data_IF_174292775016
#
_entry.id   IF_174292775016
#
_cell.length_a   1.000
_cell.length_b   1.000
_cell.length_c   1.000
_cell.angle_alpha   90.00
_cell.angle_beta   90.00
_cell.angle_gamma   90.00
#
_symmetry.space_group_name_H-M   'P 1'
#
loop_
_entity.id
_entity.type
_entity.pdbx_description
1 polymer ?
#
# COMPACT_ATOMS: atom_id res chain seq x y z
N UNK A 1 23.16 5.16 -1.94
CA UNK A 1 23.09 6.39 -1.74
C UNK A 1 22.12 6.95 -1.75
N UNK A 2 20.40 6.93 -2.64
CA UNK A 2 19.41 7.51 -2.61
C UNK A 2 18.56 7.27 -1.51
N UNK A 3 18.37 6.37 -1.20
CA UNK A 3 17.38 5.69 -0.09
C UNK A 3 18.09 5.94 1.45
N UNK A 4 19.33 5.89 1.90
CA UNK A 4 19.91 6.14 2.60
C UNK A 4 20.04 7.72 3.39
N UNK A 5 20.18 8.76 2.34
CA UNK A 5 19.94 9.70 2.68
C UNK A 5 18.57 10.58 2.58
N UNK A 6 17.64 9.87 2.35
CA UNK A 6 15.77 9.88 2.50
C UNK A 6 15.92 9.32 3.94
N UNK A 7 16.34 8.17 4.37
CA UNK A 7 16.45 7.87 5.57
C UNK A 7 16.83 8.38 6.61
N UNK A 8 18.00 8.96 6.29
CA UNK A 8 18.38 10.53 7.33
C UNK A 8 18.01 11.25 7.29
N UNK A 9 17.50 11.86 6.06
CA UNK A 9 16.41 12.85 6.13
C UNK A 9 15.40 12.54 6.89
N UNK A 10 14.60 11.55 7.16
CA UNK A 10 13.85 11.51 8.08
C UNK A 10 13.93 11.29 9.27
N UNK A 11 15.52 10.67 9.78
CA UNK A 11 15.84 10.57 11.15
C UNK A 11 16.08 11.69 11.75
N UNK A 12 16.45 13.04 10.65
CA UNK A 12 16.87 14.21 11.06
C UNK A 12 15.17 15.08 11.95
N UNK A 13 13.96 14.62 11.49
CA UNK A 13 12.88 15.42 11.51
C UNK A 13 12.23 13.81 12.27
N UNK A 14 12.36 12.74 12.89
CA UNK A 14 12.23 12.11 13.50
C UNK A 14 13.37 11.22 13.77
N UNK A 15 14.42 10.91 15.23
CA UNK A 15 15.32 10.11 15.17
C UNK A 15 15.09 8.58 15.50
N UNK A 16 14.20 8.48 15.62
CA UNK A 16 13.37 6.80 15.63
C UNK A 16 13.58 6.59 14.21
N UNK A 17 13.62 6.67 13.40
CA UNK A 17 13.68 6.63 11.93
C UNK A 17 15.29 6.31 11.94
N UNK A 18 15.64 4.35 11.41
CA UNK A 18 16.93 3.90 11.41
C UNK A 18 17.55 3.82 12.53
N UNK A 19 16.57 3.58 14.06
CA UNK A 19 17.62 3.36 15.27
C UNK A 19 16.76 1.78 15.67
N UNK A 20 16.75 1.55 14.61
CA UNK A 20 16.18 -0.58 15.16
C UNK A 20 14.62 -0.37 16.05
N UNK A 21 14.15 0.67 16.45
CA UNK A 21 12.98 0.85 17.19
C UNK A 21 11.82 1.67 16.17
N UNK A 22 10.62 1.84 16.63
CA UNK A 22 9.42 1.88 16.04
C UNK A 22 8.45 2.33 17.15
N UNK A 23 7.28 3.36 16.68
CA UNK A 23 6.26 3.47 17.99
C UNK A 23 4.95 3.02 17.79
N UNK A 24 3.58 2.92 18.59
CA UNK A 24 2.92 2.88 18.23
C UNK A 24 1.35 3.68 18.41
N UNK A 25 2.21 4.20 19.85
CA UNK A 25 1.46 5.56 19.85
C UNK A 25 1.57 6.98 19.66
N UNK A 26 0.67 7.84 19.19
CA UNK A 26 0.82 9.07 18.43
C UNK A 26 1.81 10.08 19.29
N UNK A 27 2.42 10.16 18.60
CA UNK A 27 4.20 11.44 18.98
C UNK A 27 3.58 13.19 18.76
N UNK A 28 2.71 13.38 17.84
CA UNK A 28 2.10 14.58 18.05
C UNK A 28 0.84 15.46 17.52
N UNK A 29 0.28 16.18 17.81
CA UNK A 29 -1.18 16.72 17.58
C UNK A 29 -1.48 17.30 15.87
N UNK A 30 -2.46 17.52 15.63
CA UNK A 30 -3.01 18.12 14.31
C UNK A 30 -1.92 19.44 14.55
N UNK A 31 -2.00 20.39 15.39
CA UNK A 31 -1.25 21.78 15.42
C UNK A 31 -0.34 21.40 15.47
N UNK A 32 0.74 20.60 15.57
CA UNK A 32 2.12 20.14 15.56
C UNK A 32 2.64 20.23 16.93
N UNK A 33 2.32 20.02 17.84
CA UNK A 33 2.85 20.11 19.74
C UNK A 33 3.05 18.73 19.78
N UNK A 34 4.28 18.01 20.74
CA UNK A 34 4.40 17.59 20.80
C UNK A 34 3.43 16.91 22.16
N UNK A 35 3.33 15.36 21.81
CA UNK A 35 2.44 14.92 22.92
C UNK A 35 3.47 14.44 24.30
N UNK A 36 3.40 15.37 25.32
CA UNK A 36 3.78 14.39 26.52
C UNK A 36 3.78 13.64 27.52
N UNK A 37 2.33 12.80 27.17
CA UNK A 37 2.55 11.32 27.44
C UNK A 37 3.43 10.24 28.17
N UNK A 38 3.70 10.23 29.40
CA UNK A 38 4.92 9.15 30.09
C UNK A 38 5.03 7.85 29.21
N UNK A 39 3.84 7.22 28.56
CA UNK A 39 4.01 6.04 27.28
C UNK A 39 4.55 6.25 26.33
N UNK A 40 4.09 7.55 25.76
CA UNK A 40 4.66 7.76 24.25
C UNK A 40 5.72 8.27 24.34
N UNK A 41 6.41 8.83 25.49
CA UNK A 41 7.84 9.73 26.09
C UNK A 41 8.95 8.10 26.32
N UNK A 42 8.31 6.90 26.58
CA UNK A 42 9.21 5.68 26.93
C UNK A 42 9.18 5.03 25.72
N UNK A 43 8.20 4.94 24.70
CA UNK A 43 8.46 4.20 23.53
C UNK A 43 9.34 5.35 22.68
N UNK A 44 9.20 6.51 22.62
CA UNK A 44 10.18 6.99 22.00
C UNK A 44 11.70 7.63 22.28
N UNK A 45 11.55 7.35 23.23
CA UNK A 45 13.21 7.31 23.98
C UNK A 45 13.15 6.36 25.66
N UNK A 46 13.60 5.35 25.06
CA UNK A 46 13.69 4.42 26.47
C UNK A 46 15.05 4.73 27.02
N UNK A 47 15.58 5.07 26.51
CA UNK A 47 17.28 5.32 27.45
C UNK A 47 17.31 6.72 28.39
N UNK A 48 15.92 7.68 28.06
CA UNK A 48 16.56 8.47 28.37
C UNK A 48 15.40 8.98 30.10
N UNK A 49 14.58 7.60 29.82
CA UNK A 49 13.94 7.35 31.25
C UNK A 49 12.49 8.72 31.31
N UNK A 50 11.36 8.09 31.64
CA UNK A 50 10.91 8.80 32.35
C UNK A 50 10.94 10.09 33.31
N UNK A 51 10.91 11.14 32.88
CA UNK A 51 11.28 12.20 33.63
C UNK A 51 10.00 12.48 34.32
N UNK A 52 9.89 12.18 35.41
CA UNK A 52 8.72 12.25 36.10
C UNK A 52 9.09 14.02 36.92
N UNK A 53 8.36 14.31 36.62
CA UNK A 53 8.22 15.56 37.45
C UNK A 53 8.22 15.56 38.81
N UNK A 54 9.19 15.64 40.06
CA UNK A 54 9.19 15.58 41.36
C UNK A 54 7.61 16.41 41.30
N UNK A 55 6.66 15.52 42.44
CA UNK A 55 5.22 15.37 42.58
C UNK A 55 5.05 16.61 43.25
N UNK A 56 6.13 17.79 43.60
CA UNK A 56 6.33 18.79 44.33
C UNK A 56 6.83 20.35 43.56
N UNK A 57 6.39 20.12 42.04
CA UNK A 57 6.93 21.29 41.39
C UNK A 57 5.53 21.82 40.51
N UNK A 58 4.40 23.06 40.83
CA UNK A 58 3.84 23.62 40.24
C UNK A 58 3.91 23.88 38.49
N UNK A 59 2.69 24.16 38.09
CA UNK A 59 2.31 23.50 36.53
C UNK A 59 3.84 24.50 35.44
N UNK A 60 4.85 24.59 35.34
CA UNK A 60 5.71 25.27 34.92
C UNK A 60 6.79 24.43 34.79
N UNK A 61 7.02 23.28 34.53
CA UNK A 61 8.34 22.50 33.54
C UNK A 61 8.02 21.69 32.60
N UNK A 62 6.98 22.28 31.71
CA UNK A 62 6.69 21.52 30.12
C UNK A 62 8.02 21.47 29.78
N UNK A 63 8.79 20.17 29.28
CA UNK A 63 9.64 20.42 28.63
C UNK A 63 9.21 21.20 27.08
N UNK A 64 9.51 22.44 26.53
CA UNK A 64 9.69 22.93 25.77
C UNK A 64 9.96 22.31 24.44
N UNK A 65 9.51 21.31 23.63
CA UNK A 65 10.32 20.61 22.78
C UNK A 65 9.37 21.54 21.70
N UNK A 66 9.81 21.54 20.61
CA UNK A 66 10.24 22.73 19.60
C UNK A 66 8.80 22.56 18.44
N UNK A 67 8.05 23.62 18.77
CA UNK A 67 6.69 23.63 18.14
C UNK A 67 6.74 22.95 16.14
N UNK A 68 6.52 21.52 15.62
CA UNK A 68 6.63 21.72 14.18
C UNK A 68 5.84 22.49 13.21
N UNK A 69 6.45 23.39 12.43
CA UNK A 69 5.36 24.38 11.99
C UNK A 69 4.87 23.81 10.33
N UNK A 70 6.02 22.86 9.75
CA UNK A 70 5.93 22.53 8.80
C UNK A 70 4.14 21.42 8.34
N UNK A 71 3.49 21.67 8.17
CA UNK A 71 2.37 21.06 7.77
C UNK A 71 2.36 20.08 7.42
N UNK A 72 3.31 18.99 6.09
CA UNK A 72 3.56 18.09 5.57
C UNK A 72 4.52 17.48 6.17
N UNK A 73 5.61 17.81 7.15
CA UNK A 73 6.08 17.06 8.35
C UNK A 73 4.92 16.83 9.53
N UNK A 74 3.57 17.38 10.04
CA UNK A 74 3.04 17.12 10.78
C UNK A 74 2.19 15.73 10.26
N UNK A 75 1.63 16.18 9.07
CA UNK A 75 0.81 15.28 8.43
C UNK A 75 1.83 13.20 8.40
N UNK A 76 2.70 13.18 8.34
CA UNK A 76 3.43 12.44 8.16
C UNK A 76 4.26 11.80 9.79
N UNK A 77 4.60 12.70 10.43
CA UNK A 77 4.71 11.92 11.80
C UNK A 77 2.93 11.74 12.79
N UNK A 78 2.19 12.52 12.43
CA UNK A 78 0.64 12.30 12.50
C UNK A 78 0.42 10.56 12.31
N UNK A 79 0.90 10.01 10.77
CA UNK A 79 0.56 8.68 10.29
C UNK A 79 1.51 7.52 10.76
N UNK A 80 2.61 8.00 11.60
CA UNK A 80 4.10 7.24 12.00
C UNK A 80 3.72 5.91 12.97
N UNK A 81 2.48 6.36 14.18
CA UNK A 81 1.82 5.89 14.40
C UNK A 81 1.24 4.23 14.52
N UNK A 82 -0.23 4.95 13.12
CA UNK A 82 -0.35 3.75 12.19
C UNK A 82 0.54 2.96 11.67
N UNK A 83 1.59 3.54 11.25
CA UNK A 83 2.71 2.34 10.65
C UNK A 83 3.17 1.07 11.35
N UNK A 84 3.09 2.07 13.00
CA UNK A 84 3.85 0.95 13.98
C UNK A 84 2.95 -0.14 14.39
N UNK A 85 1.55 0.40 14.57
CA UNK A 85 0.53 -0.57 15.04
C UNK A 85 0.21 -1.70 13.74
N UNK A 86 0.66 -1.16 12.48
CA UNK A 86 0.27 -2.06 11.31
C UNK A 86 1.16 -2.93 11.33
N UNK A 87 2.66 -2.54 11.27
CA UNK A 87 3.60 -3.45 11.79
C UNK A 87 3.92 -4.46 13.16
N UNK A 88 3.10 -4.38 13.71
CA UNK A 88 2.85 -5.07 14.89
C UNK A 88 2.06 -6.56 14.61
N UNK A 89 1.02 -5.72 13.89
CA UNK A 89 0.10 -7.07 13.19
C UNK A 89 0.56 -7.72 12.05
N UNK A 90 0.82 -7.40 11.32
CA UNK A 90 1.96 -7.49 9.86
C UNK A 90 2.16 -9.36 10.06
N UNK A 91 1.71 -10.18 9.46
CA UNK A 91 2.42 -11.60 9.38
C UNK A 91 2.87 -12.21 10.39
N UNK A 92 2.55 -11.96 11.78
CA UNK A 92 2.96 -12.63 13.00
C UNK A 92 3.16 -14.09 13.07
N UNK A 93 2.69 -14.93 11.88
CA UNK A 93 3.20 -16.34 12.35
C UNK A 93 3.82 -16.66 11.47
N UNK A 94 5.03 -15.72 10.81
CA UNK A 94 6.08 -16.09 10.05
C UNK A 94 7.19 -15.38 11.25
N UNK A 95 8.06 -16.72 11.06
CA UNK A 95 9.17 -16.81 12.18
C UNK A 95 10.12 -15.09 11.89
N UNK A 96 10.09 -14.95 10.68
CA UNK A 96 10.82 -13.94 10.29
C UNK A 96 10.50 -12.78 11.62
N UNK A 97 9.64 -12.38 11.27
CA UNK A 97 8.05 -10.85 12.50
C UNK A 97 8.94 -11.43 13.95
N UNK A 98 9.20 -12.53 14.19
CA UNK A 98 9.98 -13.02 15.95
C UNK A 98 11.55 -11.76 15.97
N UNK A 99 12.11 -11.61 14.80
CA UNK A 99 13.16 -10.73 15.08
C UNK A 99 12.91 -9.28 15.01
N UNK A 100 12.87 -8.36 15.92
CA UNK A 100 13.01 -6.97 15.86
C UNK A 100 13.50 -6.27 14.71
N UNK A 101 14.70 -6.76 14.85
CA UNK A 101 14.69 -6.06 13.35
C UNK A 101 14.39 -6.12 11.89
N UNK A 102 13.65 -7.07 11.78
CA UNK A 102 12.57 -7.34 10.67
C UNK A 102 11.57 -6.18 10.89
N UNK A 103 11.15 -6.31 12.01
CA UNK A 103 9.97 -5.24 12.40
C UNK A 103 10.41 -4.00 12.33
N UNK A 104 11.80 -3.49 12.33
CA UNK A 104 11.86 -1.74 12.75
C UNK A 104 12.39 -1.57 11.11
N UNK A 105 12.93 -2.84 10.35
CA UNK A 105 13.03 -2.52 9.13
C UNK A 105 11.63 -2.36 8.18
N UNK A 106 10.73 -2.97 8.38
CA UNK A 106 9.41 -2.53 8.34
C UNK A 106 8.94 -1.41 8.30
N UNK A 107 8.95 -1.00 9.30
CA UNK A 107 8.64 0.50 10.22
C UNK A 107 9.53 1.38 8.79
N UNK A 108 10.64 1.36 8.85
CA UNK A 108 11.40 2.17 8.63
C UNK A 108 11.17 2.52 6.97
N UNK A 109 10.72 1.49 6.19
CA UNK A 109 10.88 1.43 5.16
C UNK A 109 9.24 2.41 4.45
N UNK A 110 8.45 1.67 5.44
CA UNK A 110 6.91 2.48 5.49
C UNK A 110 6.76 4.17 5.58
N UNK A 111 7.74 4.01 7.13
CA UNK A 111 8.41 5.72 6.80
C UNK A 111 8.66 6.17 6.32
N UNK A 112 9.77 6.02 5.83
CA UNK A 112 10.50 7.17 4.44
C UNK A 112 9.83 6.95 3.30
N UNK A 113 8.41 5.85 2.78
CA UNK A 113 7.67 5.90 1.76
C UNK A 113 6.39 6.97 2.07
N UNK A 114 5.91 7.03 2.93
CA UNK A 114 4.61 7.74 3.77
C UNK A 114 5.63 9.35 3.28
N UNK A 115 6.59 10.11 3.82
CA UNK A 115 7.47 11.19 3.46
C UNK A 115 7.66 11.61 2.11
N UNK A 116 7.84 10.31 1.28
CA UNK A 116 8.44 10.72 -0.17
C UNK A 116 6.81 10.86 -0.97
N UNK A 117 6.03 9.99 -0.73
CA UNK A 117 4.90 10.05 -1.26
C UNK A 117 3.61 10.70 -0.68
N UNK A 118 4.00 12.44 -0.21
CA UNK A 118 2.87 12.68 0.84
C UNK A 118 0.94 12.89 0.10
N UNK A 119 1.31 12.59 -1.06
CA UNK A 119 -0.06 12.64 -1.38
C UNK A 119 -0.75 11.91 -1.14
N UNK A 120 -0.19 9.94 -1.18
CA UNK A 120 -0.92 9.08 -0.75
C UNK A 120 -0.53 8.55 0.71
N UNK A 121 1.15 9.19 1.50
CA UNK A 121 1.22 9.19 2.58
C UNK A 121 1.11 7.31 2.57
N UNK A 122 0.80 6.89 3.82
CA UNK A 122 0.35 5.64 4.71
C UNK A 122 -1.01 5.32 4.59
N UNK A 123 -1.52 3.86 3.53
CA UNK A 123 -2.40 4.08 3.95
C UNK A 123 -2.60 2.21 4.62
N UNK A 124 -3.39 1.57 5.36
CA UNK A 124 -3.64 0.51 6.06
C UNK A 124 -3.76 -0.52 4.87
N UNK A 125 -2.95 -1.47 4.91
CA UNK A 125 -2.59 -2.35 4.27
C UNK A 125 -1.07 -2.56 3.17
N UNK A 126 -0.75 -1.36 3.18
CA UNK A 126 0.77 -1.02 2.82
C UNK A 126 1.47 -2.18 3.20
N UNK A 127 1.68 -2.19 4.62
CA UNK A 127 2.64 -3.12 4.95
C UNK A 127 2.67 -4.52 5.12
N UNK A 128 1.19 -5.11 4.19
CA UNK A 128 1.12 -6.09 3.58
C UNK A 128 1.67 -6.24 2.65
N UNK A 129 1.45 -5.44 1.63
CA UNK A 129 2.80 -5.44 0.51
C UNK A 129 3.79 -5.28 0.69
N UNK A 130 4.32 -4.45 1.57
CA UNK A 130 5.70 -4.27 2.13
C UNK A 130 6.49 -5.63 2.68
N UNK A 131 5.75 -6.24 3.55
CA UNK A 131 6.29 -7.50 3.82
C UNK A 131 7.35 -8.56 3.06
N UNK A 132 6.34 -9.14 1.69
CA UNK A 132 7.50 -9.25 0.61
C UNK A 132 8.17 -8.83 0.37
N UNK A 133 8.33 -7.71 0.45
CA UNK A 133 10.25 -7.38 -0.07
C UNK A 133 10.93 -7.35 0.79
N UNK A 134 10.56 -6.78 2.04
CA UNK A 134 11.64 -6.66 3.02
C UNK A 134 12.31 -8.57 3.62
N UNK A 135 10.98 -9.12 3.50
CA UNK A 135 11.60 -10.93 3.36
C UNK A 135 11.92 -11.75 2.41
N UNK A 136 12.11 -11.27 1.37
CA UNK A 136 12.92 -11.68 0.01
C UNK A 136 14.28 -10.83 -0.15
N UNK A 137 14.64 -9.46 -0.15
CA UNK A 137 15.65 -8.70 0.13
C UNK A 137 15.88 -8.66 1.26
N UNK A 138 17.68 -8.89 1.25
CA UNK A 138 18.48 -8.45 2.71
C UNK A 138 18.60 -6.87 2.53
N UNK A 139 19.09 -6.32 2.04
CA UNK A 139 19.26 -5.04 1.65
C UNK A 139 17.76 -4.54 1.78
N UNK A 140 17.68 -3.34 3.09
CA UNK A 140 16.59 -2.45 3.31
C UNK A 140 16.63 -1.77 1.61
N UNK A 141 17.43 -1.00 0.94
CA UNK A 141 17.39 0.42 -0.07
C UNK A 141 16.78 -0.71 -1.47
N UNK A 142 16.94 -2.12 -1.34
CA UNK A 142 16.56 -2.58 -2.76
C UNK A 142 15.03 -2.82 -2.33
N UNK A 143 14.70 -3.68 -0.89
CA UNK A 143 13.29 -3.29 -0.53
C UNK A 143 12.19 -2.40 -0.37
N UNK A 144 13.05 -1.46 -0.07
CA UNK A 144 12.48 0.14 -0.33
C UNK A 144 11.69 0.80 -1.98
N UNK A 145 12.99 0.44 -3.06
CA UNK A 145 12.69 0.14 -4.37
C UNK A 145 11.69 -0.65 -4.95
N UNK A 146 11.79 -1.77 -4.71
CA UNK A 146 10.83 -2.74 -4.98
C UNK A 146 9.46 -2.43 -4.67
N UNK A 147 9.41 -1.87 -3.13
CA UNK A 147 8.06 -1.53 -2.50
C UNK A 147 7.42 -0.26 -3.17
N UNK A 148 8.48 0.70 -3.30
CA UNK A 148 8.42 1.98 -4.52
C UNK A 148 7.63 1.82 -5.95
N UNK A 149 7.91 0.81 -6.47
CA UNK A 149 7.88 0.81 -7.80
C UNK A 149 6.17 -0.56 -7.70
N UNK A 150 5.94 -0.72 -6.65
CA UNK A 150 4.80 -2.14 -6.33
C UNK A 150 3.57 -0.51 -6.26
N UNK A 151 4.17 0.45 -5.36
CA UNK A 151 2.90 1.30 -4.78
C UNK A 151 2.78 2.62 -5.82
N UNK A 152 4.08 2.25 -6.95
CA UNK A 152 3.37 3.44 -8.25
C UNK A 152 2.02 2.61 -9.41
N UNK A 153 2.06 1.53 -8.99
CA UNK A 153 0.95 0.43 -10.11
C UNK A 153 -0.33 0.74 -9.02
N UNK A 154 -0.06 0.33 -7.51
CA UNK A 154 -1.10 0.72 -6.68
C UNK A 154 -1.49 2.01 -6.34
N UNK A 155 -1.14 3.14 -6.77
CA UNK A 155 -0.90 4.35 -5.97
C UNK A 155 -2.50 4.44 -5.82
N UNK A 156 -3.42 4.38 -7.02
CA UNK A 156 -4.71 4.66 -7.62
C UNK A 156 -5.48 3.89 -5.78
N UNK A 157 -4.93 2.79 -5.92
CA UNK A 157 -5.75 2.01 -4.50
C UNK A 157 -5.87 2.43 -3.21
N UNK A 158 -4.35 3.35 -3.12
CA UNK A 158 -4.47 4.10 -1.80
C UNK A 158 -4.99 5.40 -1.56
N UNK A 159 -5.25 6.40 -2.72
CA UNK A 159 -5.62 7.93 -2.83
C UNK A 159 -7.26 7.39 -2.23
N UNK A 160 -7.24 8.58 -1.72
CA UNK A 160 -8.85 8.94 -1.10
C UNK A 160 -9.09 10.80 -2.14
N UNK A 161 -9.92 10.65 -2.39
CA UNK A 161 -10.10 12.19 -2.92
C UNK A 161 -11.78 12.28 -2.46
N UNK A 162 -12.29 13.66 -2.40
CA UNK A 162 -13.39 13.58 -2.07
C UNK A 162 -14.78 13.68 -2.40
N UNK A 163 -14.34 12.77 -3.89
CA UNK A 163 -15.11 11.57 -4.28
C UNK A 163 -14.97 10.58 -4.53
N UNK A 164 -13.62 10.12 -4.43
CA UNK A 164 -13.77 8.31 -4.59
C UNK A 164 -12.93 8.06 -4.27
N UNK A 165 -13.22 6.85 -3.11
CA UNK A 165 -11.97 6.02 -2.28
C UNK A 165 -11.44 4.48 -3.27
N UNK A 166 -10.31 5.38 -3.42
CA UNK A 166 -9.16 4.25 -3.82
C UNK A 166 -9.84 3.24 -5.04
N UNK A 167 -10.18 1.94 -4.41
CA UNK A 167 -10.22 0.56 -5.51
C UNK A 167 -11.91 0.77 -5.84
N UNK A 168 -12.44 1.78 -5.70
CA UNK A 168 -14.54 2.04 -5.81
C UNK A 168 -14.35 1.72 -7.37
N UNK A 169 -13.65 2.30 -8.15
CA UNK A 169 -13.12 1.90 -10.12
C UNK A 169 -13.52 0.64 -10.32
N UNK A 170 -12.10 -0.56 -9.40
CA UNK A 170 -12.11 -1.51 -9.57
C UNK A 170 -13.42 -2.45 -9.45
N UNK A 171 -14.01 -1.76 -8.28
CA UNK A 171 -15.35 -2.58 -7.75
C UNK A 171 -16.09 -2.46 -8.81
N UNK A 172 -16.59 -1.29 -9.01
CA UNK A 172 -17.47 -0.68 -10.66
C UNK A 172 -17.30 -1.69 -11.26
N UNK A 173 -16.25 -1.80 -11.69
CA UNK A 173 -15.67 -2.26 -13.69
C UNK A 173 -15.90 -3.90 -13.25
N UNK A 174 -15.44 -4.69 -11.98
CA UNK A 174 -16.00 -6.09 -11.45
C UNK A 174 -17.13 -6.17 -11.20
N UNK A 175 -17.73 -5.22 -10.93
CA UNK A 175 -19.39 -5.55 -11.13
C UNK A 175 -20.08 -5.58 -12.71
N UNK A 176 -19.47 -4.87 -13.79
CA UNK A 176 -19.56 -4.19 -14.88
C UNK A 176 -19.56 -5.99 -15.67
N UNK A 177 -18.01 -6.46 -15.13
CA UNK A 177 -17.68 -7.36 -15.53
C UNK A 177 -18.36 -8.82 -15.12
N UNK A 178 -18.82 -9.21 -14.00
CA UNK A 178 -19.61 -10.41 -13.46
C UNK A 178 -20.89 -9.89 -14.21
N UNK A 179 -21.67 -8.83 -14.61
CA UNK A 179 -22.84 -8.76 -15.14
C UNK A 179 -22.47 -9.32 -16.39
N UNK A 180 -21.82 -8.97 -17.13
CA UNK A 180 -21.85 -9.63 -18.48
C UNK A 180 -21.54 -11.44 -18.50
N UNK A 181 -20.39 -11.00 -17.64
CA UNK A 181 -20.44 -12.96 -17.75
C UNK A 181 -21.30 -14.20 -17.02
N UNK A 182 -21.60 -13.70 -16.18
CA UNK A 182 -22.88 -13.91 -15.33
C UNK A 182 -23.35 -13.39 -14.53
N UNK A 183 -24.85 -12.94 -15.49
CA UNK A 183 -25.66 -11.72 -15.18
C UNK A 183 -26.89 -12.10 -13.87
N UNK A 184 -26.79 -13.81 -13.97
CA UNK A 184 -27.84 -14.59 -12.93
C UNK A 184 -27.11 -14.15 -11.45
N UNK A 185 -25.85 -14.68 -11.24
CA UNK A 185 -25.41 -14.26 -10.13
C UNK A 185 -25.13 -12.50 -9.71
N UNK A 186 -24.84 -11.53 -10.86
CA UNK A 186 -24.34 -10.52 -10.42
C UNK A 186 -26.03 -9.91 -9.85
N UNK A 187 -27.19 -10.56 -10.87
CA UNK A 187 -28.14 -10.21 -9.92
C UNK A 187 -28.69 -10.46 -8.52
N UNK A 188 -28.20 -11.68 -8.24
CA UNK A 188 -28.10 -12.88 -6.81
C UNK A 188 -27.47 -11.44 -6.25
N UNK A 189 -26.41 -11.40 -6.28
CA UNK A 189 -25.41 -10.35 -5.55
C UNK A 189 -25.85 -9.22 -5.06
N UNK A 190 -26.47 -8.64 -6.25
CA UNK A 190 -27.37 -7.27 -5.77
C UNK A 190 -28.37 -7.58 -5.19
N UNK A 191 -29.19 -8.73 -5.07
CA UNK A 191 -30.32 -9.40 -4.14
C UNK A 191 -30.29 -9.31 -2.73
N UNK A 192 -28.86 -9.41 -2.75
CA UNK A 192 -28.35 -10.09 -1.25
C UNK A 192 -27.91 -8.92 -0.72
N UNK A 193 -27.73 -7.87 -1.08
CA UNK A 193 -27.22 -6.76 -0.60
C UNK A 193 -26.01 -6.71 -1.45
N UNK A 194 -24.67 -6.89 -1.79
CA UNK A 194 -23.62 -6.71 -2.38
C UNK A 194 -23.24 -6.60 -3.82
N UNK A 195 -24.34 -5.43 -4.34
CA UNK A 195 -24.27 -5.11 -5.60
C UNK A 195 -23.02 -3.81 -6.24
N UNK A 196 -22.09 -3.25 -4.68
CA UNK A 196 -21.14 -2.82 -4.77
C UNK A 196 -19.71 -3.36 -4.69
N UNK A 197 -19.79 -4.93 -4.61
CA UNK A 197 -18.86 -5.48 -4.64
C UNK A 197 -18.02 -5.18 -3.77
N UNK A 198 -18.13 -4.86 -2.37
CA UNK A 198 -17.59 -4.38 -1.19
C UNK A 198 -16.99 -5.94 -0.47
N UNK A 199 -17.33 -6.75 -0.62
CA UNK A 199 -16.14 -7.68 -0.39
C UNK A 199 -14.82 -8.12 -0.60
N UNK A 200 -14.81 -7.78 -2.52
CA UNK A 200 -13.48 -7.74 -3.12
C UNK A 200 -12.80 -6.35 -2.57
N UNK A 201 -12.92 -5.59 -1.66
CA UNK A 201 -12.26 -4.62 -1.56
C UNK A 201 -10.92 -5.16 -1.36
N UNK A 202 -10.69 -5.67 -0.23
CA UNK A 202 -9.21 -6.39 0.55
C UNK A 202 -8.53 -7.03 -0.24
N UNK A 203 -8.81 -7.80 -1.04
CA UNK A 203 -8.54 -8.82 -2.51
C UNK A 203 -7.99 -7.41 -3.51
N UNK A 204 -8.44 -6.59 -3.87
CA UNK A 204 -8.08 -5.52 -4.65
C UNK A 204 -7.04 -4.65 -3.98
N UNK A 205 -7.56 -4.37 -2.92
CA UNK A 205 -6.37 -3.20 -1.96
C UNK A 205 -4.86 -3.83 -2.16
N UNK A 206 -5.32 -5.18 -1.33
CA UNK A 206 -3.50 -5.81 -1.20
C UNK A 206 -3.02 -6.97 -2.47
N UNK A 207 -3.77 -6.90 -3.38
CA UNK A 207 -3.30 -7.98 -4.31
C UNK A 207 -3.43 -9.11 -3.99
N UNK A 208 -4.67 -9.40 -3.11
CA UNK A 208 -4.37 -10.96 -2.94
C UNK A 208 -4.09 -11.39 -1.53
N UNK A 209 -3.67 -10.64 -0.94
CA UNK A 209 -1.95 -10.87 -0.18
C UNK A 209 -3.07 -11.50 1.64
N UNK A 210 -4.06 -11.07 1.70
CA UNK A 210 -4.80 -11.50 2.99
C UNK A 210 -5.96 -12.70 2.44
N UNK A 211 -6.06 -13.54 1.33
CA UNK A 211 -6.62 -14.62 0.51
C UNK A 211 -6.01 -15.80 0.56
N UNK A 212 -4.96 -15.80 0.24
CA UNK A 212 -3.59 -16.96 0.55
C UNK A 212 -2.39 -16.98 1.39
N UNK A 213 -1.70 -18.00 1.65
CA UNK A 213 -0.51 -18.12 1.68
C UNK A 213 0.52 -17.28 1.65
N UNK A 214 1.61 -17.04 2.61
CA UNK A 214 2.38 -16.12 2.07
C UNK A 214 3.35 -16.57 0.38
N UNK A 215 3.52 -17.96 0.47
CA UNK A 215 4.17 -18.28 -0.40
C UNK A 215 3.14 -18.14 -1.47
N UNK A 216 1.73 -18.82 -1.27
CA UNK A 216 0.90 -19.06 -2.71
C UNK A 216 0.71 -17.09 -3.11
N UNK A 217 0.39 -16.25 -2.55
CA UNK A 217 0.59 -14.59 -2.89
C UNK A 217 1.92 -14.47 -3.93
N UNK A 218 2.71 -14.83 -3.32
CA UNK A 218 4.18 -14.80 -3.97
C UNK A 218 3.78 -15.39 -5.69
N UNK A 219 3.62 -16.63 -5.99
CA UNK A 219 3.92 -16.97 -7.17
C UNK A 219 2.37 -16.62 -7.52
N UNK A 220 1.39 -15.85 -6.88
CA UNK A 220 -0.04 -14.90 -7.81
C UNK A 220 0.53 -13.93 -8.40
N UNK A 221 1.63 -13.29 -7.75
CA UNK A 221 2.11 -12.03 -7.86
C UNK A 221 2.91 -12.07 -8.81
N UNK A 222 4.25 -12.86 -9.17
CA UNK A 222 4.90 -13.63 -9.97
C UNK A 222 3.90 -13.51 -11.38
N UNK A 223 2.94 -14.47 -11.47
CA UNK A 223 2.22 -14.46 -12.33
C UNK A 223 1.44 -13.36 -12.87
N UNK A 224 0.84 -12.54 -12.08
CA UNK A 224 0.36 -11.34 -12.54
C UNK A 224 1.01 -10.15 -12.97
N UNK A 225 2.12 -10.34 -12.57
CA UNK A 225 3.06 -9.20 -12.80
C UNK A 225 3.94 -9.31 -14.28
N UNK A 226 3.74 -10.46 -14.54
CA UNK A 226 4.03 -11.38 -15.79
C UNK A 226 3.31 -10.82 -17.29
N UNK A 227 1.54 -10.64 -16.50
CA UNK A 227 0.77 -10.79 -17.40
C UNK A 227 0.62 -9.77 -17.85
N UNK A 228 0.92 -8.73 -16.87
CA UNK A 228 0.33 -7.24 -17.26
C UNK A 228 1.73 -6.47 -17.08
N UNK A 229 3.30 -7.55 -18.40
CA UNK A 229 4.85 -6.86 -18.28
C UNK A 229 4.54 -6.35 -19.47
N UNK A 230 4.45 -4.71 -19.65
CA UNK A 230 4.68 -4.03 -20.66
C UNK A 230 6.00 -3.69 -21.20
N UNK A 231 6.52 -4.16 -22.01
CA UNK A 231 7.59 -3.24 -21.91
C UNK A 231 8.37 -2.08 -22.44
N UNK A 232 6.72 -1.51 -22.88
CA UNK A 232 7.34 -0.07 -22.63
C UNK A 232 6.94 0.80 -21.22
N UNK A 233 6.86 0.02 -20.20
CA UNK A 233 6.63 0.74 -18.79
C UNK A 233 7.89 0.64 -18.65
N UNK A 234 8.76 -0.35 -19.02
CA UNK A 234 10.37 -0.05 -18.44
C UNK A 234 11.11 1.05 -18.67
N UNK A 235 10.08 1.95 -19.47
CA UNK A 235 10.64 3.83 -19.63
C UNK A 235 9.79 4.49 -18.41
N UNK A 236 8.96 4.13 -18.17
CA UNK A 236 7.93 4.59 -16.67
C UNK A 236 8.43 4.04 -15.52
N UNK A 237 9.49 3.59 -15.92
CA UNK A 237 10.47 2.66 -14.19
C UNK A 237 11.71 3.65 -14.57
N UNK A 238 12.33 4.11 -15.02
CA UNK A 238 13.00 4.88 -15.16
C UNK A 238 13.34 6.30 -15.40
N UNK A 239 12.25 6.68 -15.61
CA UNK A 239 11.62 8.11 -16.21
C UNK A 239 11.52 8.92 -14.87
N UNK A 240 12.99 9.75 -14.32
CA UNK A 240 12.27 10.85 -13.48
C UNK A 240 11.56 11.39 -13.80
N UNK A 241 10.60 12.29 -12.80
CA UNK A 241 9.99 13.42 -13.14
C UNK A 241 9.74 14.47 -14.00
N UNK A 242 11.48 14.73 -14.11
CA UNK A 242 11.87 15.65 -14.94
C UNK A 242 11.82 15.44 -16.58
N UNK A 243 11.61 14.36 -16.67
CA UNK A 243 11.34 14.01 -18.69
C UNK A 243 10.11 14.80 -19.38
N UNK A 244 10.49 15.34 -20.52
CA UNK A 244 9.54 15.92 -21.57
C UNK A 244 8.69 14.86 -21.75
N UNK A 245 7.23 15.31 -22.10
CA UNK A 245 6.15 14.99 -22.28
C UNK A 245 6.43 14.20 -23.70
N UNK A 246 7.39 14.77 -24.43
CA UNK A 246 7.55 14.26 -25.96
C UNK A 246 8.88 13.81 -26.38
N UNK A 247 9.47 13.37 -25.43
CA UNK A 247 10.85 12.40 -25.67
C UNK A 247 10.30 10.83 -25.61
N UNK A 248 9.27 11.11 -24.21
CA UNK A 248 8.65 9.80 -23.93
C UNK A 248 7.90 9.32 -25.01
N UNK A 249 7.04 9.92 -25.39
CA UNK A 249 6.65 9.62 -26.99
C UNK A 249 7.13 8.72 -28.41
N UNK A 250 8.40 9.58 -28.41
CA UNK A 250 9.12 9.10 -29.28
C UNK A 250 10.21 7.95 -29.39
N UNK A 251 10.15 7.12 -27.88
CA UNK A 251 11.09 6.23 -27.61
C UNK A 251 10.06 5.41 -28.06
N UNK A 252 8.73 5.40 -27.49
CA UNK A 252 7.79 4.15 -27.38
C UNK A 252 7.54 3.31 -28.75
N UNK A 253 7.50 3.89 -29.99
CA UNK A 253 7.67 3.48 -31.48
C UNK A 253 8.22 2.02 -31.66
N UNK A 254 9.21 1.79 -31.08
CA UNK A 254 9.99 0.25 -31.62
C UNK A 254 8.95 -0.94 -31.59
N UNK A 255 8.34 -1.22 -32.46
CA UNK A 255 7.35 -2.31 -32.31
C UNK A 255 8.00 -3.70 -32.63
N UNK A 256 9.18 -3.87 -32.64
CA UNK A 256 10.36 -4.84 -33.24
C UNK A 256 10.13 -5.71 -32.11
N UNK A 257 9.90 -5.04 -30.69
CA UNK A 257 10.36 -6.47 -29.78
C UNK A 257 8.63 -7.20 -28.97
N UNK A 258 8.12 -7.02 -29.39
CA UNK A 258 6.80 -7.85 -29.42
C UNK A 258 6.64 -8.92 -29.06
N UNK A 259 5.98 -9.89 -28.20
CA UNK A 259 5.35 -11.32 -28.33
C UNK A 259 4.39 -11.47 -29.11
N UNK A 260 4.31 -12.38 -29.87
CA UNK A 260 3.00 -12.90 -30.83
C UNK A 260 1.28 -12.05 -30.08
N UNK A 261 1.13 -12.72 -28.92
CA UNK A 261 0.07 -11.77 -27.80
C UNK A 261 0.29 -10.32 -27.69
N UNK A 262 0.90 -10.08 -27.75
CA UNK A 262 1.00 -8.32 -27.24
C UNK A 262 0.81 -7.72 -28.62
N UNK A 263 1.31 -8.35 -30.25
CA UNK A 263 1.11 -7.80 -31.35
C UNK A 263 -0.44 -7.84 -31.57
N UNK A 264 -0.52 -8.79 -30.95
CA UNK A 264 -2.39 -9.26 -31.30
C UNK A 264 -3.56 -8.27 -30.36
N UNK A 265 -3.32 -8.04 -29.36
CA UNK A 265 -3.69 -7.01 -28.43
C UNK A 265 -3.77 -5.60 -28.94
N UNK A 266 -2.53 -5.37 -29.53
CA UNK A 266 -2.11 -3.94 -29.48
C UNK A 266 -2.70 -3.90 -31.20
N UNK A 267 -3.60 -4.75 -31.82
CA UNK A 267 -3.92 -4.52 -33.07
C UNK A 267 -5.42 -4.43 -33.20
N UNK A 268 -5.83 -5.45 -32.17
CA UNK A 268 -7.26 -5.33 -31.04
C UNK A 268 -7.71 -3.88 -30.45
N UNK A 269 -6.81 -3.57 -30.01
CA UNK A 269 -6.98 -2.19 -29.16
C UNK A 269 -7.43 -0.87 -30.10
N UNK A 270 -8.04 -0.59 -30.29
CA UNK A 270 -8.44 0.56 -31.05
C UNK A 270 -7.37 1.85 -30.79
N UNK A 271 -7.01 2.33 -31.15
CA UNK A 271 -5.92 3.87 -31.34
C UNK A 271 -6.68 4.68 -30.26
N UNK A 272 -7.55 5.12 -29.85
CA UNK A 272 -7.94 6.04 -29.03
C UNK A 272 -8.50 5.89 -27.87
N UNK A 273 -8.23 4.50 -27.05
CA UNK A 273 -8.27 4.87 -25.62
C UNK A 273 -7.35 5.27 -25.08
N UNK A 274 -7.52 6.52 -24.41
CA UNK A 274 -6.09 7.17 -23.87
C UNK A 274 -6.18 6.30 -22.61
N UNK A 275 -7.21 5.58 -22.02
CA UNK A 275 -7.69 4.80 -20.49
C UNK A 275 -6.36 3.44 -20.45
N UNK A 276 -5.94 3.36 -19.53
CA UNK A 276 -4.92 1.94 -19.25
C UNK A 276 -5.89 0.97 -19.62
N UNK A 277 -5.29 -0.32 -19.48
CA UNK A 277 -6.28 -1.41 -19.23
C UNK A 277 -6.83 -2.08 -18.21
N UNK A 278 -7.77 -2.13 -17.92
CA UNK A 278 -8.02 -2.75 -16.40
C UNK A 278 -7.18 -3.75 -15.88
N UNK A 279 -6.80 -3.81 -14.58
CA UNK A 279 -5.85 -4.44 -13.73
C UNK A 279 -6.66 -6.27 -13.73
N UNK A 280 -5.32 -7.10 -14.33
CA UNK A 280 -5.32 -8.87 -14.30
C UNK A 280 -6.56 -9.45 -12.84
N UNK A 281 -6.01 -8.37 -11.76
CA UNK A 281 -6.68 -8.39 -10.05
C UNK A 281 -8.34 -8.89 -10.22
N UNK A 282 -8.68 -7.49 -11.21
CA UNK A 282 -10.17 -7.49 -11.07
C UNK A 282 -10.52 -9.00 -12.11
N UNK A 283 -10.38 -9.13 -13.08
CA UNK A 283 -10.84 -10.71 -13.85
C UNK A 283 -10.33 -11.74 -13.12
N UNK A 284 -9.30 -11.96 -12.15
CA UNK A 284 -9.16 -12.98 -11.08
C UNK A 284 -9.99 -13.12 -10.29
N UNK A 285 -10.87 -11.58 -9.55
CA UNK A 285 -12.05 -11.98 -8.49
C UNK A 285 -13.13 -12.72 -9.37
N UNK A 286 -13.25 -11.82 -10.84
CA UNK A 286 -14.47 -11.97 -11.64
C UNK A 286 -14.56 -14.05 -12.00
N UNK A 287 -13.50 -14.33 -12.14
CA UNK A 287 -13.02 -16.03 -12.73
C UNK A 287 -13.43 -16.62 -11.23
N UNK A 288 -13.02 -16.46 -10.23
CA UNK A 288 -13.51 -17.15 -9.40
C UNK A 288 -15.10 -16.61 -8.96
N UNK A 289 -15.17 -15.90 -9.13
CA UNK A 289 -16.74 -15.59 -8.66
C UNK A 289 -17.64 -16.72 -9.47
N UNK A 290 -17.16 -16.22 -10.76
CA UNK A 290 -17.65 -17.14 -11.76
C UNK A 290 -18.06 -18.99 -11.86
N UNK A 291 -16.47 -19.32 -11.27
CA UNK A 291 -16.43 -20.75 -10.81
C UNK A 291 -17.33 -20.99 -10.04
N UNK A 292 -17.51 -20.49 -8.57
CA UNK A 292 -18.01 -20.61 -7.47
C UNK A 292 -19.81 -20.15 -7.81
N UNK A 293 -20.28 -19.93 -9.33
CA UNK A 293 -21.74 -19.20 -9.74
C UNK A 293 -22.46 -20.24 -8.50
N UNK A 294 -22.57 -21.41 -9.65
CA UNK A 294 -23.63 -22.32 -8.61
C UNK A 294 -23.82 -22.47 -7.52
N UNK A 295 -22.64 -22.65 -6.84
CA UNK A 295 -22.95 -22.93 -5.00
C UNK A 295 -23.26 -21.54 -4.47
N UNK A 296 -22.71 -20.45 -4.81
CA UNK A 296 -23.19 -18.77 -4.69
C UNK A 296 -24.60 -18.76 -4.93
N UNK A 297 -25.47 -19.43 -6.12
CA UNK A 297 -26.76 -19.05 -6.23
C UNK A 297 -27.93 -19.63 -5.24
N UNK A 298 -27.08 -21.09 -4.81
CA UNK A 298 -27.64 -21.91 -4.00
C UNK A 298 -27.84 -21.77 -2.60
N UNK A 299 -26.10 -21.08 -2.29
CA UNK A 299 -26.18 -20.89 -0.74
C UNK A 299 -25.99 -19.85 -0.08
N UNK A 300 -25.17 -18.84 -0.85
CA UNK A 300 -25.10 -17.55 -0.50
C UNK A 300 -26.57 -16.62 0.23
N UNK A 301 -26.86 -16.50 0.73
CA UNK A 301 -28.22 -15.71 1.55
C UNK A 301 -27.45 -14.22 2.07
N UNK A 302 -26.96 -14.00 2.11
CA UNK A 302 -26.03 -12.93 2.94
C UNK A 302 -24.35 -12.34 2.06
N UNK A 303 -23.84 -11.32 2.54
CA UNK A 303 -22.52 -10.72 1.58
C UNK A 303 -21.28 -11.92 2.44
N UNK A 304 -21.66 -12.56 3.88
CA UNK A 304 -20.94 -13.11 4.66
C UNK A 304 -20.49 -14.42 4.04
N UNK A 305 -21.68 -15.09 3.46
CA UNK A 305 -21.38 -16.51 2.58
C UNK A 305 -20.63 -16.31 1.25
N UNK A 306 -20.63 -15.00 0.55
CA UNK A 306 -19.58 -15.04 -0.66
C UNK A 306 -18.29 -14.90 -0.36
N UNK A 307 -17.91 -14.63 0.95
CA UNK A 307 -16.65 -14.18 0.86
C UNK A 307 -15.59 -15.67 1.51
N UNK A 308 -16.55 -16.95 1.78
CA UNK A 308 -16.39 -17.64 1.97
C UNK A 308 -15.89 -19.03 1.40
#
# INVERSE_FOLDING_TARGET
>A
AQYAEWKEECRQLFPLVGSGRFITAPVITEDGRPIQDPLVLLENNPENGVIVPPQDIGPTAAIDAPKVTDKKVIQWMLTLHQIGLDVNRTDRALVFYENKESLSKLWDILAVYARRDIDVGYGQGMSDLCSPMIILLNDEADAFFCFERLMRRLRGNFRCTDNSVGVEAQLNNLALITQVIDPKLHQHIEQIGGGDYLFAFRMLMVQFRREFSFCDSLYLWEMMWALEYDPNLFWLYEESEETSPEEAKARLKSIRHYGKYERENMRNGGQNTEEPPLPISIFLVASVLKEKSALLLQQAKGLDDVVK
#
